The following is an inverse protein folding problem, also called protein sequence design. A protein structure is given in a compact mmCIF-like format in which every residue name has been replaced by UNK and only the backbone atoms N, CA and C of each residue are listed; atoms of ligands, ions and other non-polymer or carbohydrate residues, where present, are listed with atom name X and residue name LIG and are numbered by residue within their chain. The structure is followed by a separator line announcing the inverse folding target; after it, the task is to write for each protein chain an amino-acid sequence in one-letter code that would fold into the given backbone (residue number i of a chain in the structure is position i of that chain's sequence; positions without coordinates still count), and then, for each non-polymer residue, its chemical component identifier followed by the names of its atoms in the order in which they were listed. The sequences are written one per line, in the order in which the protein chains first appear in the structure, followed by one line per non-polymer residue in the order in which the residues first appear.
data_IF_358362537248
#
_entry.id   IF_358362537248
#
_cell.length_a   1.000
_cell.length_b   1.000
_cell.length_c   1.000
_cell.angle_alpha   90.00
_cell.angle_beta   90.00
_cell.angle_gamma   90.00
#
_symmetry.space_group_name_H-M   'P 1'
#
loop_
_entity.id
_entity.type
_entity.pdbx_description
1 polymer ?
#
# COMPACT_ATOMS: atom_id res chain seq x y z
N UNK A 1 -14.92 19.03 -21.46
CA UNK A 1 -14.48 17.70 -21.59
C UNK A 1 -14.15 17.85 -23.17
N UNK A 2 -12.81 17.73 -23.55
CA UNK A 2 -12.17 17.18 -24.64
C UNK A 2 -12.59 15.53 -24.86
N UNK A 3 -12.74 15.18 -26.30
CA UNK A 3 -13.21 14.23 -26.40
C UNK A 3 -12.15 13.40 -27.35
N UNK A 4 -11.65 12.22 -27.09
CA UNK A 4 -10.17 12.10 -27.82
C UNK A 4 -10.67 11.75 -29.24
N UNK A 5 -11.66 11.09 -29.15
CA UNK A 5 -12.06 10.13 -30.73
C UNK A 5 -13.13 11.14 -31.55
N UNK A 6 -12.33 12.23 -31.28
CA UNK A 6 -13.93 13.65 -31.78
C UNK A 6 -12.42 14.38 -32.41
N UNK A 7 -12.28 14.51 -34.05
CA UNK A 7 -11.08 15.37 -34.03
C UNK A 7 -11.53 16.58 -34.10
N UNK A 8 -12.71 17.33 -34.09
CA UNK A 8 -12.43 18.43 -33.82
C UNK A 8 -12.40 19.18 -32.38
N UNK A 9 -12.97 18.37 -31.20
CA UNK A 9 -12.98 18.17 -30.06
C UNK A 9 -11.40 18.32 -29.47
N UNK A 10 -10.70 17.24 -30.17
CA UNK A 10 -8.97 17.19 -29.73
C UNK A 10 -8.32 18.17 -30.55
N UNK A 11 -8.39 18.52 -31.60
CA UNK A 11 -7.67 19.96 -32.35
C UNK A 11 -7.87 21.00 -31.25
N UNK A 12 -9.21 21.49 -31.00
CA UNK A 12 -9.90 22.51 -30.40
C UNK A 12 -9.15 22.83 -28.99
N UNK A 13 -9.35 21.18 -28.00
CA UNK A 13 -8.21 20.62 -26.87
C UNK A 13 -6.88 20.95 -27.23
N UNK A 14 -6.37 20.47 -27.90
CA UNK A 14 -4.80 20.99 -28.08
C UNK A 14 -4.39 22.48 -28.52
N UNK A 15 -4.93 22.78 -29.36
CA UNK A 15 -5.14 23.99 -28.75
C UNK A 15 -4.93 25.40 -27.71
N UNK A 16 -5.90 25.37 -27.10
CA UNK A 16 -6.54 25.72 -25.99
C UNK A 16 -5.67 25.21 -25.18
N UNK A 17 -5.00 23.99 -24.97
CA UNK A 17 -3.44 23.66 -23.61
C UNK A 17 -2.31 24.09 -24.40
N UNK A 18 -2.04 24.37 -25.93
CA UNK A 18 -0.62 24.97 -25.68
C UNK A 18 -0.13 26.24 -25.93
N UNK A 19 -1.83 27.08 -25.78
CA UNK A 19 -1.80 28.60 -25.52
C UNK A 19 -0.67 29.45 -26.82
N UNK A 20 0.67 30.19 -26.01
CA UNK A 20 1.55 30.69 -26.95
C UNK A 20 2.41 29.64 -27.58
N UNK A 21 2.39 28.32 -28.02
CA UNK A 21 3.42 27.20 -27.75
C UNK A 21 3.05 27.55 -29.18
N UNK A 22 2.86 28.25 -30.34
CA UNK A 22 2.38 27.78 -31.71
C UNK A 22 2.91 27.56 -32.70
N UNK A 23 4.78 27.25 -32.06
CA UNK A 23 5.82 25.97 -32.73
C UNK A 23 5.33 24.60 -32.79
N UNK A 24 4.72 23.92 -31.76
CA UNK A 24 3.58 22.94 -31.70
C UNK A 24 2.67 22.29 -32.75
N UNK A 25 3.03 21.29 -33.35
CA UNK A 25 2.43 20.70 -34.37
C UNK A 25 1.05 20.42 -34.15
N UNK A 26 -0.20 20.73 -34.39
CA UNK A 26 -1.35 19.98 -33.56
C UNK A 26 -1.57 18.92 -34.74
N UNK A 27 -1.49 18.90 -35.88
CA UNK A 27 -1.61 17.56 -36.79
C UNK A 27 -0.93 16.25 -36.36
N UNK A 28 0.64 16.92 -36.06
CA UNK A 28 1.47 15.07 -35.69
C UNK A 28 0.76 15.24 -34.09
N UNK A 29 0.58 16.30 -33.19
CA UNK A 29 0.10 15.53 -31.68
C UNK A 29 -1.39 14.66 -32.09
N UNK A 30 -2.50 15.32 -33.05
CA UNK A 30 -3.68 14.21 -33.30
C UNK A 30 -3.38 12.94 -33.78
N UNK A 31 -2.40 13.17 -34.99
CA UNK A 31 -1.58 11.66 -35.46
C UNK A 31 -0.97 10.80 -34.37
N UNK A 32 -0.20 11.44 -33.14
CA UNK A 32 0.55 10.35 -32.26
C UNK A 32 -0.76 9.82 -31.57
N UNK A 33 -1.42 10.62 -31.34
CA UNK A 33 -2.91 9.72 -30.19
C UNK A 33 -3.64 9.18 -30.82
N UNK A 34 -3.68 9.28 -31.81
CA UNK A 34 -4.94 8.23 -32.65
C UNK A 34 -3.70 6.84 -33.36
N UNK A 35 -2.57 6.80 -33.31
CA UNK A 35 -1.97 6.00 -33.16
C UNK A 35 -2.04 4.88 -32.47
N UNK A 36 -2.69 5.56 -30.93
CA UNK A 36 -2.39 4.82 -29.96
C UNK A 36 -0.85 4.47 -29.06
N UNK A 37 0.02 5.66 -29.57
CA UNK A 37 1.67 5.53 -28.93
C UNK A 37 1.74 5.44 -27.51
N UNK A 38 0.31 6.37 -27.14
CA UNK A 38 0.45 6.91 -25.89
C UNK A 38 -1.11 6.60 -25.28
N UNK A 39 -1.30 5.91 -24.22
CA UNK A 39 -2.60 5.73 -23.48
C UNK A 39 -3.34 6.43 -23.27
N UNK A 40 -4.52 6.78 -23.19
CA UNK A 40 -5.76 8.32 -23.49
C UNK A 40 -5.08 9.16 -22.36
N UNK A 41 -5.36 8.63 -20.79
CA UNK A 41 -4.55 9.45 -19.90
C UNK A 41 -3.22 9.76 -20.14
N UNK A 42 -2.01 9.67 -20.91
CA UNK A 42 -0.92 9.92 -20.81
C UNK A 42 -1.09 10.69 -21.89
N UNK A 43 -2.01 11.05 -23.03
CA UNK A 43 -2.11 11.64 -24.06
C UNK A 43 -3.01 13.11 -23.50
N UNK A 44 -4.02 12.64 -22.55
CA UNK A 44 -4.76 14.02 -21.78
C UNK A 44 -4.00 14.62 -20.95
N UNK A 45 -2.57 14.04 -20.54
CA UNK A 45 -1.86 14.72 -19.03
C UNK A 45 -0.61 15.58 -20.61
N UNK A 46 -0.30 14.88 -21.14
CA UNK A 46 1.19 15.68 -21.95
C UNK A 46 0.83 16.58 -23.32
N UNK A 47 -0.87 16.11 -23.86
CA UNK A 47 -1.35 17.10 -24.92
C UNK A 47 -2.35 18.00 -24.73
N UNK A 48 -2.66 18.56 -23.47
CA UNK A 48 -4.40 18.88 -22.94
C UNK A 48 -4.39 19.31 -21.48
N UNK A 49 -2.70 19.30 -21.06
CA UNK A 49 -2.87 19.73 -19.85
C UNK A 49 -3.71 19.50 -18.90
N UNK A 50 -4.60 17.95 -18.76
CA UNK A 50 -5.56 17.41 -18.18
C UNK A 50 -5.21 16.79 -17.27
N UNK A 51 -5.51 17.04 -15.76
CA UNK A 51 -5.14 16.06 -14.59
C UNK A 51 -6.80 14.88 -14.80
N UNK A 52 -5.92 13.68 -15.52
CA UNK A 52 -6.61 12.87 -15.64
C UNK A 52 -6.33 11.72 -14.35
N UNK A 53 -7.26 10.84 -13.61
CA UNK A 53 -6.66 9.66 -13.11
C UNK A 53 -6.04 8.84 -13.87
N UNK A 54 -5.29 8.31 -13.40
CA UNK A 54 -4.01 7.71 -14.08
C UNK A 54 -4.80 6.38 -14.24
N UNK A 55 -5.39 5.77 -15.48
CA UNK A 55 -6.08 4.67 -15.64
C UNK A 55 -5.21 3.31 -15.04
N UNK A 56 -4.14 3.34 -15.48
CA UNK A 56 -3.64 2.63 -14.29
C UNK A 56 -3.21 2.56 -13.05
N UNK A 57 -3.67 3.61 -12.45
CA UNK A 57 -4.09 3.66 -10.87
C UNK A 57 -4.40 2.91 -10.18
N UNK A 58 -3.76 2.03 -9.64
CA UNK A 58 -4.29 0.67 -8.55
C UNK A 58 -5.80 1.10 -7.69
N UNK A 59 -5.54 1.79 -7.48
CA UNK A 59 -6.81 3.06 -6.49
C UNK A 59 -6.79 4.58 -6.88
N UNK A 60 -8.15 4.32 -7.25
CA UNK A 60 -8.39 5.86 -7.36
C UNK A 60 -7.92 7.02 -6.17
N UNK A 61 -7.61 8.32 -6.04
CA UNK A 61 -7.12 8.92 -5.10
C UNK A 61 -8.83 9.86 -4.47
N UNK A 62 -9.73 9.82 -4.92
CA UNK A 62 -10.78 10.04 -4.63
C UNK A 62 -11.60 9.51 -3.54
N UNK A 63 -11.37 7.72 -4.45
CA UNK A 63 -11.69 6.79 -3.44
C UNK A 63 -11.16 6.17 -1.92
N UNK A 64 -10.08 6.59 -2.19
CA UNK A 64 -8.84 6.67 -0.97
C UNK A 64 -9.25 7.76 0.01
N UNK A 65 -9.40 8.85 -0.47
CA UNK A 65 -9.21 10.06 0.61
C UNK A 65 -10.68 10.04 1.02
N UNK A 66 -11.47 9.52 0.59
CA UNK A 66 -13.13 8.94 1.11
C UNK A 66 -12.93 8.10 2.60
N UNK A 67 -11.91 7.22 2.51
CA UNK A 67 -11.53 6.24 3.80
C UNK A 67 -11.12 6.82 4.42
N UNK A 68 -10.54 8.00 4.85
CA UNK A 68 -10.13 8.68 6.00
C UNK A 68 -10.68 9.26 7.46
N UNK A 69 -9.88 8.87 7.97
CA UNK A 69 -10.83 9.29 9.62
C UNK A 69 -9.59 9.96 10.57
N UNK A 70 -10.30 10.46 11.43
CA UNK A 70 -9.50 11.45 12.52
C UNK A 70 -9.26 10.35 13.63
N UNK A 71 -9.71 9.14 13.79
CA UNK A 71 -9.90 7.84 14.73
C UNK A 71 -7.82 7.29 14.54
N UNK A 72 -7.43 6.96 15.62
CA UNK A 72 -6.34 6.56 15.89
C UNK A 72 -6.17 5.37 16.54
N UNK A 73 -5.00 4.26 16.13
CA UNK A 73 -4.84 3.18 17.25
C UNK A 73 -4.38 3.69 18.88
N UNK A 74 -5.10 2.74 19.80
CA UNK A 74 -5.01 2.72 20.92
C UNK A 74 -4.22 2.08 21.54
N UNK A 75 -3.86 2.46 22.73
CA UNK A 75 -2.78 0.76 23.46
C UNK A 75 -3.88 0.01 23.59
N UNK A 76 -3.40 -1.54 23.78
CA UNK A 76 -3.67 -2.70 23.14
C UNK A 76 -5.05 -3.03 22.54
N UNK A 77 -5.17 -2.20 21.49
CA UNK A 77 -5.81 -2.09 20.36
C UNK A 77 -5.29 -3.61 19.57
N UNK A 78 -6.22 -4.65 19.48
CA UNK A 78 -5.70 -5.82 18.82
C UNK A 78 -5.45 -5.24 17.04
N UNK A 79 -4.03 -5.56 17.02
CA UNK A 79 -3.54 -5.59 14.76
C UNK A 79 -3.24 -6.36 14.91
N UNK A 80 -2.70 -6.26 13.66
CA UNK A 80 -1.81 -6.90 12.40
C UNK A 80 -1.08 -6.11 12.06
N UNK A 81 0.51 -6.46 11.70
CA UNK A 81 1.47 -5.98 11.18
C UNK A 81 1.80 -6.65 9.52
N UNK A 82 2.33 -5.34 9.12
CA UNK A 82 2.88 -5.98 7.62
C UNK A 82 3.63 -5.20 7.67
N UNK A 83 5.35 -5.68 7.09
CA UNK A 83 6.53 -4.80 6.76
C UNK A 83 7.09 -5.42 5.14
N UNK A 84 7.58 -4.27 4.83
CA UNK A 84 7.96 -4.08 3.60
C UNK A 84 9.47 -3.56 3.47
N UNK A 85 10.30 -3.83 2.95
CA UNK A 85 11.59 -3.05 3.22
C UNK A 85 12.52 -3.10 2.35
N UNK A 86 13.25 -1.42 1.85
CA UNK A 86 13.87 -1.59 0.95
C UNK A 86 15.62 -1.31 1.86
N UNK A 87 16.32 -0.91 1.24
CA UNK A 87 17.60 -0.69 1.63
C UNK A 87 18.10 0.96 1.65
N UNK A 88 18.35 1.29 0.74
CA UNK A 88 18.56 2.71 -0.13
C UNK A 88 17.82 3.55 -1.05
N UNK A 89 17.33 2.97 -2.17
CA UNK A 89 16.56 3.53 -3.30
C UNK A 89 15.07 3.44 -3.05
N UNK A 90 15.06 2.23 -2.06
CA UNK A 90 13.59 2.10 -1.91
C UNK A 90 13.20 2.44 -0.39
N UNK A 91 11.87 2.45 -0.32
CA UNK A 91 11.26 2.48 1.11
C UNK A 91 11.37 1.99 2.14
N UNK A 92 11.73 2.00 3.50
CA UNK A 92 11.26 0.37 4.18
C UNK A 92 9.73 1.41 4.75
N UNK A 93 9.01 0.25 5.03
CA UNK A 93 7.35 0.77 6.19
C UNK A 93 7.13 -0.64 7.06
N UNK A 94 6.62 0.30 8.27
CA UNK A 94 5.86 -0.55 9.31
C UNK A 94 4.71 -0.35 9.30
N UNK A 95 3.23 -0.93 8.82
CA UNK A 95 1.79 -0.60 8.48
C UNK A 95 1.11 -1.47 9.51
N UNK A 96 0.01 -1.18 10.72
CA UNK A 96 -0.80 -1.42 11.53
C UNK A 96 -2.72 -1.51 10.65
N UNK A 97 -2.75 -2.96 10.89
CA UNK A 97 -4.28 -2.70 10.55
C UNK A 97 -5.15 -3.09 11.94
N UNK A 98 -6.17 -2.29 12.50
CA UNK A 98 -7.02 -3.06 13.39
C UNK A 98 -7.62 -4.50 12.99
N UNK A 99 -7.63 -4.98 13.93
CA UNK A 99 -8.85 -6.14 13.54
C UNK A 99 -10.16 -5.72 13.85
N UNK A 100 -10.60 -4.96 14.36
CA UNK A 100 -11.88 -4.70 14.60
C UNK A 100 -12.66 -4.41 13.76
N UNK A 101 -11.98 -3.34 13.14
CA UNK A 101 -12.65 -2.18 12.12
C UNK A 101 -11.50 -2.30 10.71
N UNK A 102 -10.77 -2.78 10.82
CA UNK A 102 -9.62 -2.52 9.68
C UNK A 102 -9.22 -1.10 9.43
N UNK A 103 -9.04 -0.03 10.64
CA UNK A 103 -8.24 1.22 10.64
C UNK A 103 -6.76 0.80 10.31
N UNK A 104 -5.84 1.04 9.41
CA UNK A 104 -4.60 1.11 8.98
C UNK A 104 -4.11 2.33 9.36
N UNK A 105 -3.21 2.15 10.22
CA UNK A 105 -2.25 3.23 10.41
C UNK A 105 -0.67 2.94 10.31
N UNK A 106 0.13 3.47 9.32
CA UNK A 106 1.64 3.46 9.03
C UNK A 106 2.65 4.02 11.11
N UNK A 107 2.95 2.71 11.09
CA UNK A 107 3.98 2.96 12.52
C UNK A 107 4.90 3.48 12.42
N UNK A 108 5.88 3.37 11.02
CA UNK A 108 6.76 4.23 10.34
C UNK A 108 7.02 3.96 8.90
N UNK A 109 7.88 4.69 8.74
CA UNK A 109 7.73 5.17 7.15
C UNK A 109 9.05 5.69 7.06
N UNK A 110 10.14 5.14 6.34
CA UNK A 110 11.63 5.47 5.87
C UNK A 110 11.73 5.80 4.56
N UNK A 111 12.48 6.83 4.41
CA UNK A 111 12.62 6.87 2.87
C UNK A 111 13.98 7.82 2.56
N UNK A 112 14.56 7.72 2.01
CA UNK A 112 15.73 8.62 1.42
C UNK A 112 15.40 9.94 1.36
N UNK A 113 15.96 10.83 2.25
CA UNK A 113 15.49 12.19 2.05
C UNK A 113 16.03 12.69 0.93
N UNK A 114 15.34 13.96 0.62
CA UNK A 114 15.51 14.45 -0.78
C UNK A 114 17.39 15.54 -0.50
N UNK A 115 17.77 15.55 -1.87
CA UNK A 115 18.66 16.75 -1.63
C UNK A 115 20.02 16.03 -0.84
N UNK A 116 21.21 16.32 -0.86
CA UNK A 116 22.58 16.19 -0.27
C UNK A 116 22.44 15.31 1.18
N UNK A 117 21.16 15.67 1.62
CA UNK A 117 21.36 14.85 3.03
C UNK A 117 20.76 13.09 2.78
N UNK A 118 20.23 13.07 1.40
CA UNK A 118 20.26 11.66 1.24
C UNK A 118 21.68 10.86 0.11
N UNK A 119 22.59 11.57 0.15
CA UNK A 119 23.95 11.05 -0.17
C UNK A 119 23.97 10.19 0.62
N UNK A 120 24.42 8.69 0.46
CA UNK A 120 24.92 7.36 0.75
C UNK A 120 23.68 7.40 1.78
N UNK A 121 22.69 7.66 2.25
CA UNK A 121 21.34 7.16 3.06
C UNK A 121 21.03 5.72 3.41
N UNK A 122 21.26 5.52 4.45
CA UNK A 122 20.36 3.72 4.10
C UNK A 122 19.93 3.92 5.36
N UNK A 123 18.46 3.21 5.79
CA UNK A 123 17.49 3.02 6.70
C UNK A 123 18.00 2.17 7.64
N UNK A 124 18.19 2.92 9.16
CA UNK A 124 18.93 2.63 10.38
C UNK A 124 17.76 1.27 10.64
N UNK A 125 18.46 0.03 10.21
CA UNK A 125 18.02 -1.09 10.96
C UNK A 125 17.60 -1.16 12.43
N UNK A 126 18.38 -0.52 13.51
CA UNK A 126 18.16 -0.52 14.90
C UNK A 126 16.86 0.60 15.20
N UNK A 127 16.68 1.35 14.68
CA UNK A 127 15.37 2.11 14.38
C UNK A 127 14.63 1.55 14.15
N UNK A 128 14.34 0.65 12.91
CA UNK A 128 12.96 0.38 12.60
C UNK A 128 12.55 -0.75 13.42
N UNK A 129 13.95 -1.45 14.57
CA UNK A 129 13.64 -2.85 14.93
C UNK A 129 13.13 -2.51 16.19
N UNK A 130 13.04 -1.11 16.91
CA UNK A 130 12.68 -0.11 18.21
C UNK A 130 11.07 0.08 17.78
N UNK A 131 10.75 0.48 16.60
CA UNK A 131 9.51 0.76 16.01
C UNK A 131 8.80 -0.39 16.05
N UNK A 132 9.65 -1.58 15.97
CA UNK A 132 8.67 -2.92 16.22
C UNK A 132 8.16 -3.38 17.16
N UNK A 133 9.54 -3.58 18.04
CA UNK A 133 9.15 -3.76 19.90
C UNK A 133 8.51 -2.93 20.59
N UNK A 134 8.37 -1.40 20.28
CA UNK A 134 7.05 -0.79 20.29
C UNK A 134 5.85 -1.28 20.35
N UNK A 135 5.58 -1.68 18.98
CA UNK A 135 4.60 -1.96 18.58
C UNK A 135 3.83 -3.11 19.56
N UNK A 136 4.81 -4.06 19.51
CA UNK A 136 4.76 -5.44 20.04
C UNK A 136 4.25 -4.84 21.98
N UNK A 137 4.91 -3.96 22.55
CA UNK A 137 4.99 -3.48 23.50
C UNK A 137 3.58 -2.65 23.85
N UNK A 138 2.78 -2.11 22.82
CA UNK A 138 1.73 -0.85 23.04
C UNK A 138 0.52 -2.00 22.59
N UNK A 139 0.28 -2.54 21.31
CA UNK A 139 -0.41 -3.22 21.12
C UNK A 139 -0.70 -4.72 21.31
N UNK A 140 -1.58 -5.11 21.39
CA UNK A 140 -1.84 -6.95 20.96
C UNK A 140 -1.54 -7.17 19.56
N UNK A 141 -0.62 -7.37 18.97
CA UNK A 141 -0.02 -7.76 17.66
C UNK A 141 -0.49 -9.10 17.76
N UNK A 142 -1.79 -9.63 17.23
CA UNK A 142 -1.84 -10.99 16.91
C UNK A 142 -1.30 -11.70 15.68
N UNK A 143 -0.56 -10.81 14.61
CA UNK A 143 -0.41 -11.58 13.30
C UNK A 143 0.95 -10.49 13.14
N UNK A 144 1.89 -10.67 12.21
CA UNK A 144 2.53 -9.98 11.73
C UNK A 144 3.38 -10.82 10.59
N UNK A 145 3.48 -9.97 9.38
CA UNK A 145 3.68 -10.19 8.38
C UNK A 145 4.62 -9.42 7.31
N UNK A 146 6.12 -9.99 7.16
CA UNK A 146 7.49 -9.06 6.74
C UNK A 146 7.83 -9.92 5.48
N UNK A 147 7.84 -8.93 4.33
CA UNK A 147 8.95 -9.29 3.05
C UNK A 147 9.99 -10.05 3.63
N UNK A 148 10.87 -10.23 3.84
CA UNK A 148 12.00 -10.89 4.29
C UNK A 148 13.40 -10.61 3.29
N UNK A 149 12.82 -10.25 2.29
CA UNK A 149 13.72 -9.35 0.90
C UNK A 149 14.59 -8.22 1.92
N UNK A 150 15.85 -8.62 1.80
CA UNK A 150 17.15 -7.89 2.35
C UNK A 150 17.10 -7.59 3.51
N UNK A 151 15.91 -8.14 4.46
CA UNK A 151 15.87 -7.92 5.65
C UNK A 151 15.72 -9.38 6.35
N UNK A 152 16.51 -10.15 5.88
CA UNK A 152 16.56 -11.93 6.33
C UNK A 152 17.01 -11.65 7.94
N UNK A 153 17.86 -11.30 8.33
CA UNK A 153 18.54 -11.35 9.19
C UNK A 153 17.17 -10.67 10.61
N UNK A 154 16.82 -9.69 10.07
CA UNK A 154 15.98 -8.87 11.15
C UNK A 154 14.29 -9.72 10.99
N UNK A 155 14.11 -10.04 10.18
CA UNK A 155 12.33 -10.99 9.84
C UNK A 155 12.79 -12.16 10.96
N UNK A 156 13.64 -13.00 10.28
CA UNK A 156 14.42 -14.17 11.43
C UNK A 156 13.98 -14.03 12.82
N UNK A 157 14.98 -12.78 12.99
CA UNK A 157 15.11 -12.18 14.60
C UNK A 157 13.42 -11.83 15.06
N UNK A 158 12.78 -10.97 14.95
CA UNK A 158 11.58 -11.00 14.92
C UNK A 158 10.07 -12.57 14.79
N UNK A 159 10.66 -12.96 14.11
CA UNK A 159 10.45 -14.21 13.92
C UNK A 159 10.17 -15.35 15.53
N UNK A 160 11.73 -15.39 15.73
CA UNK A 160 11.76 -16.22 16.95
C UNK A 160 11.64 -15.62 18.10
N UNK A 161 11.88 -13.99 18.38
CA UNK A 161 11.18 -13.37 19.44
C UNK A 161 9.99 -13.41 19.70
N UNK A 162 8.67 -12.91 18.67
CA UNK A 162 7.62 -13.10 18.95
C UNK A 162 6.55 -14.27 18.48
N UNK A 163 7.33 -15.33 18.09
CA UNK A 163 6.95 -16.65 17.93
C UNK A 163 5.52 -17.22 18.92
N UNK A 164 5.65 -16.74 20.06
CA UNK A 164 4.70 -17.50 20.80
C UNK A 164 3.40 -16.08 21.13
N UNK A 165 3.46 -15.20 20.75
CA UNK A 165 2.83 -14.17 20.95
C UNK A 165 1.83 -14.13 19.67
N UNK A 166 2.48 -14.79 18.37
CA UNK A 166 1.70 -14.44 17.61
C UNK A 166 0.65 -15.43 17.21
N UNK A 167 -0.44 -15.37 16.70
CA UNK A 167 -1.70 -16.30 16.47
C UNK A 167 -1.98 -16.75 15.65
N UNK A 168 -1.73 -16.43 14.72
CA UNK A 168 -1.10 -16.85 12.82
C UNK A 168 0.08 -17.02 12.57
N UNK A 169 0.83 -17.95 11.83
CA UNK A 169 1.88 -17.93 11.32
C UNK A 169 2.14 -17.05 9.84
N UNK A 170 2.75 -16.67 8.83
CA UNK A 170 2.99 -16.06 7.70
C UNK A 170 3.06 -17.42 6.55
N UNK A 171 3.98 -18.05 7.30
CA UNK A 171 4.30 -19.27 6.43
C UNK A 171 4.53 -20.45 7.49
N UNK A 172 4.60 -21.92 6.70
CA UNK A 172 4.88 -23.26 7.71
C UNK A 172 6.12 -22.98 7.99
N UNK A 173 7.27 -22.19 7.39
CA UNK A 173 8.58 -22.37 7.80
C UNK A 173 8.98 -20.99 8.69
N UNK A 174 8.37 -20.43 9.02
CA UNK A 174 8.56 -18.56 9.96
C UNK A 174 6.86 -18.05 9.98
N UNK A 175 6.99 -17.83 11.17
CA UNK A 175 5.81 -16.89 11.89
C UNK A 175 5.45 -15.69 11.23
N UNK A 176 6.95 -14.84 10.98
CA UNK A 176 6.64 -13.64 10.40
C UNK A 176 6.67 -13.59 8.95
N UNK A 177 7.84 -13.86 8.58
CA UNK A 177 8.44 -14.11 6.93
C UNK A 177 7.41 -14.41 5.83
N UNK A 178 6.78 -13.43 5.03
CA UNK A 178 5.87 -13.52 4.21
C UNK A 178 6.19 -12.82 2.87
N UNK A 179 6.93 -14.08 1.94
CA UNK A 179 7.92 -13.47 0.73
C UNK A 179 6.26 -13.06 -0.49
N UNK A 180 6.54 -11.69 -0.62
CA UNK A 180 5.16 -11.12 -1.81
C UNK A 180 5.81 -12.27 -3.23
N UNK A 181 6.69 -12.56 -3.50
CA UNK A 181 6.80 -13.39 -4.48
C UNK A 181 7.06 -14.80 -4.56
N UNK A 182 7.60 -15.86 -5.80
CA UNK A 182 7.27 -17.48 -5.41
C UNK A 182 6.32 -17.95 -5.51
N UNK A 183 6.21 -18.96 -4.46
CA UNK A 183 4.71 -19.45 -4.41
C UNK A 183 4.10 -19.11 -3.34
N UNK A 184 4.23 -17.36 -2.55
CA UNK A 184 3.37 -17.02 -2.73
C UNK A 184 2.37 -15.51 -2.80
N UNK A 185 2.76 -15.34 -3.74
CA UNK A 185 2.21 -14.76 -4.96
C UNK A 185 0.65 -14.92 -5.23
N UNK A 186 0.03 -16.17 -5.13
CA UNK A 186 -1.21 -16.32 -5.54
C UNK A 186 -1.96 -15.47 -4.44
N UNK A 187 -1.63 -16.10 -2.87
CA UNK A 187 -2.02 -15.25 -1.84
C UNK A 187 -2.02 -14.11 -1.52
N UNK A 188 -0.71 -13.23 -2.65
CA UNK A 188 -0.52 -11.69 -2.33
C UNK A 188 -1.63 -10.91 -3.22
N UNK A 189 -1.54 -11.51 -4.70
CA UNK A 189 -2.48 -11.14 -5.74
C UNK A 189 -4.17 -10.83 -5.30
N UNK A 190 -4.45 -12.30 -4.40
CA UNK A 190 -5.74 -12.59 -3.66
C UNK A 190 -6.10 -11.31 -2.86
N UNK A 191 -5.12 -11.23 -2.08
CA UNK A 191 -4.63 -9.96 -1.25
C UNK A 191 -5.05 -8.78 -1.38
N UNK A 192 -4.25 -8.57 -2.78
CA UNK A 192 -4.69 -6.93 -3.31
C UNK A 192 -5.80 -6.89 -3.98
N UNK A 193 -6.36 -7.83 -4.50
CA UNK A 193 -7.86 -7.56 -5.15
C UNK A 193 -8.99 -7.25 -4.00
N UNK A 194 -8.97 -8.37 -2.15
CA UNK A 194 -9.56 -7.96 -1.27
C UNK A 194 -9.45 -6.40 -1.32
N UNK A 195 -7.94 -6.41 -0.40
CA UNK A 195 -7.90 -4.92 -0.53
C UNK A 195 -8.41 -3.43 -1.21
N UNK A 196 -8.08 -3.83 -2.43
CA UNK A 196 -8.81 -2.94 -3.61
C UNK A 196 -10.26 -2.55 -3.37
N UNK A 197 -11.10 -3.89 -3.27
CA UNK A 197 -12.56 -3.99 -3.15
C UNK A 197 -12.70 -3.27 -1.28
N UNK A 198 -11.98 -3.54 -0.84
CA UNK A 198 -12.76 -2.72 0.73
C UNK A 198 -11.97 -1.61 0.61
N UNK A 199 -11.19 -0.75 -0.41
CA UNK A 199 -11.37 0.34 -0.41
C UNK A 199 -12.45 0.99 -0.96
N UNK A 200 -12.64 0.59 -2.33
CA UNK A 200 -13.74 0.92 -2.88
C UNK A 200 -15.20 1.07 -2.13
N UNK A 201 -15.43 0.04 -1.76
CA UNK A 201 -16.31 -0.20 -0.29
C UNK A 201 -16.63 0.44 0.64
N UNK A 202 -15.43 1.00 1.03
CA UNK A 202 -14.98 1.90 2.26
C UNK A 202 -15.12 0.89 3.37
N UNK A 203 -15.25 -0.15 3.45
CA UNK A 203 -14.60 -1.59 4.37
C UNK A 203 -13.12 -1.39 5.68
N UNK A 204 -12.71 0.04 4.17
CA UNK A 204 -11.20 0.08 5.54
C UNK A 204 -11.11 1.62 5.82
N UNK A 205 -10.95 1.96 6.75
CA UNK A 205 -10.23 3.06 7.16
C UNK A 205 -8.80 3.46 7.37
N UNK A 206 -8.13 4.83 6.75
CA UNK A 206 -6.65 5.33 7.19
C UNK A 206 -7.00 6.39 8.23
N UNK A 207 -5.69 6.82 8.78
CA UNK A 207 -5.34 7.75 9.25
C UNK A 207 -5.28 9.38 8.58
N UNK A 208 -4.91 9.19 7.54
CA UNK A 208 -5.07 10.30 6.45
C UNK A 208 -3.15 10.61 6.23
N UNK A 209 -2.42 10.00 6.44
CA UNK A 209 -0.92 9.65 6.33
C UNK A 209 -0.20 9.65 5.05
N UNK A 210 0.09 11.18 4.89
CA UNK A 210 0.52 11.36 3.56
C UNK A 210 1.61 10.61 2.58
N UNK A 211 2.43 10.02 3.29
CA UNK A 211 3.47 9.60 2.48
C UNK A 211 3.11 8.02 2.11
N UNK A 212 1.98 7.42 3.19
CA UNK A 212 1.09 6.05 2.90
C UNK A 212 0.50 6.75 1.37
N UNK A 213 -0.31 7.76 1.47
CA UNK A 213 -1.24 7.99 0.77
C UNK A 213 -0.04 8.43 -0.47
N UNK A 214 0.78 8.77 -1.10
CA UNK A 214 1.60 9.01 -1.53
C UNK A 214 1.85 7.42 -2.72
N UNK A 215 2.57 6.27 -1.38
CA UNK A 215 2.82 5.33 -2.04
C UNK A 215 1.44 4.55 -2.51
N UNK A 216 0.38 4.89 -1.79
CA UNK A 216 -0.93 4.16 -2.60
C UNK A 216 -0.88 4.57 -3.96
N UNK A 217 -1.22 5.74 -4.17
CA UNK A 217 -0.90 6.89 -5.40
C UNK A 217 -0.30 6.38 -6.47
N UNK A 218 0.95 5.52 -5.74
CA UNK A 218 2.28 5.39 -7.04
C UNK A 218 2.08 4.13 -7.34
N UNK A 219 1.71 3.06 -6.72
CA UNK A 219 1.05 1.82 -6.85
C UNK A 219 0.29 1.81 -8.02
N UNK A 220 0.71 0.60 -8.99
CA UNK A 220 0.08 0.67 -10.36
C UNK A 220 -0.14 -0.91 -10.17
N UNK A 221 -1.26 -1.03 -11.21
CA UNK A 221 -1.77 -2.41 -11.49
C UNK A 221 -0.69 -3.19 -12.59
N UNK A 222 -1.58 -4.13 -12.32
CA UNK A 222 -0.35 -5.22 -12.85
C UNK A 222 -1.43 -6.97 -13.00
N UNK A 223 -1.70 -6.77 -14.26
CA UNK A 223 -2.51 -7.93 -14.65
C UNK A 223 -1.38 -9.47 -14.64
N UNK A 224 -1.16 -10.41 -13.46
CA UNK A 224 -0.76 -11.86 -13.14
C UNK A 224 -1.81 -12.80 -13.69
N UNK A 225 -1.12 -14.14 -14.19
CA UNK A 225 -1.61 -15.12 -14.26
C UNK A 225 -3.13 -15.41 -13.10
N UNK A 226 -2.79 -14.87 -11.84
CA UNK A 226 -3.65 -15.12 -10.71
C UNK A 226 -4.57 -13.69 -10.27
N UNK A 227 -4.63 -13.19 -11.28
CA UNK A 227 -5.46 -12.15 -11.32
C UNK A 227 -4.59 -10.22 -10.86
N UNK A 228 -5.31 -9.66 -10.45
CA UNK A 228 -4.73 -8.28 -10.80
C UNK A 228 -3.97 -7.91 -9.19
N UNK A 229 -2.84 -7.92 -9.33
CA UNK A 229 -1.44 -7.09 -8.45
C UNK A 229 -1.05 -5.90 -8.52
N UNK A 230 -0.13 -5.69 -7.95
CA UNK A 230 0.64 -3.91 -7.50
C UNK A 230 1.89 -4.15 -8.46
N UNK A 231 2.52 -2.85 -8.42
CA UNK A 231 4.04 -2.79 -8.77
C UNK A 231 3.69 -1.48 -8.82
N UNK A 232 5.09 -1.11 -9.04
CA UNK A 232 5.79 0.84 -9.08
C UNK A 232 5.57 0.41 -11.23
N UNK A 233 5.24 2.09 -11.44
CA UNK A 233 5.16 2.42 -12.58
C UNK A 233 6.32 1.51 -14.15
N UNK A 234 7.42 1.63 -13.43
CA UNK A 234 9.09 0.52 -14.40
C UNK A 234 9.36 0.20 -12.92
N UNK A 235 10.32 -0.56 -13.09
CA UNK A 235 11.37 -1.60 -12.69
C UNK A 235 12.47 -0.47 -11.46
N UNK A 236 12.59 1.07 -12.60
CA UNK A 236 13.54 1.62 -12.09
C UNK A 236 13.01 3.03 -11.46
N UNK A 237 11.60 3.26 -11.45
CA UNK A 237 11.03 4.24 -11.12
C UNK A 237 11.10 4.57 -9.18
N UNK A 238 11.46 5.47 -9.51
CA UNK A 238 11.73 6.54 -7.73
C UNK A 238 10.26 6.69 -6.98
N UNK A 239 9.30 6.32 -7.62
CA UNK A 239 8.10 6.32 -7.00
C UNK A 239 7.59 5.05 -6.19
N UNK A 240 7.70 5.23 -4.72
CA UNK A 240 7.90 4.41 -3.72
C UNK A 240 6.75 3.71 -3.79
N UNK A 241 6.63 2.34 -3.18
CA UNK A 241 5.32 1.51 -3.07
C UNK A 241 4.73 0.49 -1.70
N UNK A 242 6.01 0.93 -1.33
CA UNK A 242 6.68 -0.01 0.04
C UNK A 242 5.01 -0.08 1.14
N UNK A 243 5.38 1.53 1.47
CA UNK A 243 4.22 1.62 2.53
C UNK A 243 2.51 1.61 2.01
N UNK A 244 2.42 0.52 0.67
CA UNK A 244 1.11 0.06 -0.16
C UNK A 244 1.32 -1.33 0.44
N UNK A 245 2.88 -2.17 0.34
CA UNK A 245 3.37 -3.68 -0.02
C UNK A 245 2.96 -3.95 1.53
N UNK A 246 3.50 -2.73 2.47
CA UNK A 246 3.42 -3.20 4.03
C UNK A 246 1.69 -2.96 4.52
N UNK A 247 1.17 -2.10 3.52
CA UNK A 247 -0.95 -2.15 4.39
C UNK A 247 -1.03 -3.59 3.72
N UNK A 248 -0.78 -4.17 2.22
CA UNK A 248 -0.92 -5.19 1.76
C UNK A 248 -0.92 -6.62 2.69
N UNK A 249 0.26 -6.16 3.08
CA UNK A 249 0.57 -7.73 4.25
C UNK A 249 -0.29 -7.70 5.56
N UNK A 250 -0.36 -6.20 6.32
CA UNK A 250 -0.92 -6.00 7.77
C UNK A 250 -2.23 -6.64 7.16
N UNK A 251 -3.18 -6.19 5.80
CA UNK A 251 -4.37 -6.85 5.35
C UNK A 251 -4.17 -8.08 5.25
N UNK A 252 -3.34 -8.93 4.83
CA UNK A 252 -3.01 -10.33 4.42
C UNK A 252 -3.30 -10.96 5.78
N UNK A 253 -2.63 -10.32 7.11
CA UNK A 253 -2.47 -10.91 7.82
C UNK A 253 -3.40 -11.07 8.85
N UNK A 254 -4.12 -9.81 8.91
CA UNK A 254 -5.69 -9.46 9.29
C UNK A 254 -6.46 -11.04 8.39
N UNK A 255 -6.45 -10.86 7.40
CA UNK A 255 -7.57 -12.08 6.97
C UNK A 255 -7.12 -13.27 7.19
N UNK A 256 -6.01 -13.71 7.28
CA UNK A 256 -5.49 -15.26 8.17
C UNK A 256 -5.83 -15.52 9.05
N UNK A 257 -5.70 -13.92 9.60
CA UNK A 257 -6.28 -14.19 11.22
C UNK A 257 -7.82 -14.71 11.98
N UNK A 258 -8.74 -14.29 10.88
CA UNK A 258 -10.01 -14.23 10.82
C UNK A 258 -10.26 -15.16 10.49
N UNK A 259 -9.88 -16.07 9.36
CA UNK A 259 -10.11 -16.99 8.63
C UNK A 259 -9.77 -18.05 9.55
N UNK A 260 -8.57 -18.17 10.36
CA UNK A 260 -8.38 -19.02 11.41
C UNK A 260 -8.98 -19.51 12.10
N UNK A 261 -10.05 -18.77 12.65
CA UNK A 261 -11.02 -18.81 13.68
C UNK A 261 -10.60 -19.22 15.02
N UNK A 262 -9.52 -18.24 15.32
CA UNK A 262 -8.58 -18.85 16.53
C UNK A 262 -8.94 -16.94 17.11
N UNK A 263 -10.10 -16.66 16.84
CA UNK A 263 -10.12 -14.92 17.88
C UNK A 263 -10.76 -15.68 18.87
N UNK A 264 -10.18 -15.81 20.22
CA UNK A 264 -10.73 -15.53 21.04
C UNK A 264 -11.91 -14.80 21.87
N UNK A 265 -13.22 -15.07 21.59
CA UNK A 265 -14.24 -14.04 22.21
C UNK A 265 -13.84 -14.07 23.49
N UNK A 266 -13.76 -12.33 23.83
CA UNK A 266 -13.73 -11.75 25.06
C UNK A 266 -14.29 -12.46 26.21
N UNK A 267 -13.83 -13.03 27.34
CA UNK A 267 -14.67 -14.06 28.40
C UNK A 267 -15.38 -12.78 28.89
N UNK A 268 -16.55 -13.29 28.81
CA UNK A 268 -17.89 -12.31 29.50
C UNK A 268 -17.59 -13.56 30.74
N UNK A 269 -16.87 -11.93 31.89
CA UNK A 269 -16.80 -12.28 33.38
C UNK A 269 -18.13 -12.86 33.40
N UNK A 270 -18.36 -14.03 34.08
CA UNK A 270 -19.15 -14.19 34.88
C UNK A 270 -19.37 -13.87 36.24
N UNK A 271 -20.41 -12.62 36.39
CA UNK A 271 -20.21 -11.98 37.64
C UNK A 271 -21.24 -13.19 38.00
N UNK A 272 -20.25 -13.81 39.33
CA UNK A 272 -20.83 -14.48 40.54
C UNK A 272 -21.94 -13.19 41.24
N UNK A 273 -23.48 -13.25 41.18
CA UNK A 273 -24.21 -12.63 42.27
C UNK A 273 -23.85 -13.40 43.62
N UNK A 274 -23.47 -12.95 44.55
CA UNK A 274 -23.88 -13.41 45.65
C UNK A 274 -25.48 -13.04 46.36
N UNK A 275 -25.93 -13.98 46.20
CA UNK A 275 -27.20 -13.89 47.00
C UNK A 275 -26.80 -14.17 48.20
N UNK A 276 -27.47 -12.96 48.60
CA UNK A 276 -27.98 -12.74 50.40
C UNK A 276 -29.25 -13.98 50.58
#
# INVERSE_FOLDING_TARGET
TVVLGDRASLEAGIIAARGDATWLDVDWIISTIYAGTYPAWQSRRMFLNQLVADEDSLIAPAVWDACETDERLKRGDRITLGFDGGRSDDATALVAVRVSDRLAQPLGIWEQPDGPSGEGWEVDHAEVADVVHHAFATYDVAAFFADPVLWEADVQAWSEEYRSRLVVKASGASSVAMRMDGGQKPDVTHANERLVASVETGQIKHTGHHTLRRHVMNAKRRITRWGVSFGKEHRESRRKVDGYAALLLADLARTKLLESGKLKRPRTGRVWGFGS
#
